data_IF_323275800195
#
_entry.id   IF_323275800195
#
_cell.length_a   1.000
_cell.length_b   1.000
_cell.length_c   1.000
_cell.angle_alpha   90.00
_cell.angle_beta   90.00
_cell.angle_gamma   90.00
#
_symmetry.space_group_name_H-M   'P 1'
#
loop_
_entity.id
_entity.type
_entity.pdbx_description
1 polymer ?
#
# COMPACT_ATOMS: atom_id res chain seq x y z
N UNK A 1 -45.53 34.71 37.94
CA UNK A 1 -44.93 35.23 37.42
C UNK A 1 -43.66 34.87 37.40
N UNK A 2 -42.62 33.71 37.55
CA UNK A 2 -41.35 33.15 37.52
C UNK A 2 -41.23 32.57 36.00
N UNK A 3 -40.38 33.30 35.17
CA UNK A 3 -39.60 32.33 34.21
C UNK A 3 -38.29 31.68 34.66
N UNK A 4 -38.58 30.54 33.93
CA UNK A 4 -37.44 29.76 34.35
C UNK A 4 -36.95 29.26 33.19
N UNK A 5 -35.77 30.19 33.25
CA UNK A 5 -35.07 29.67 31.56
C UNK A 5 -34.10 28.47 31.79
N UNK A 6 -34.77 27.56 31.58
CA UNK A 6 -33.63 26.02 30.93
C UNK A 6 -32.04 25.94 30.47
N UNK A 7 -30.96 26.57 30.79
CA UNK A 7 -29.95 26.51 30.12
C UNK A 7 -28.91 24.86 29.74
N UNK A 8 -29.81 24.74 28.05
CA UNK A 8 -29.00 23.79 27.46
C UNK A 8 -27.35 23.92 27.55
N UNK A 9 -26.61 23.06 28.51
CA UNK A 9 -25.27 22.86 28.26
C UNK A 9 -25.18 21.93 27.50
N UNK A 10 -24.68 22.70 26.49
CA UNK A 10 -24.10 21.76 25.24
C UNK A 10 -22.64 21.52 25.88
N UNK A 11 -22.18 19.76 25.60
CA UNK A 11 -20.98 19.45 26.15
C UNK A 11 -20.60 19.15 24.90
N UNK A 12 -19.50 20.31 24.72
CA UNK A 12 -18.27 19.87 23.93
C UNK A 12 -17.31 18.56 23.72
N UNK A 13 -17.65 17.61 23.49
CA UNK A 13 -16.70 16.40 23.42
C UNK A 13 -15.62 16.86 22.39
N UNK A 14 -14.57 16.80 22.22
CA UNK A 14 -13.80 16.91 21.08
C UNK A 14 -13.50 15.68 20.29
N UNK A 15 -13.91 15.71 19.22
CA UNK A 15 -13.48 14.54 18.52
C UNK A 15 -12.27 14.77 18.49
N UNK A 16 -11.34 13.49 18.37
CA UNK A 16 -10.11 12.99 18.57
C UNK A 16 -10.33 12.84 16.73
N UNK A 17 -9.22 13.71 16.14
CA UNK A 17 -8.90 13.52 14.59
C UNK A 17 -7.76 12.49 14.77
N UNK A 18 -6.93 11.63 15.47
CA UNK A 18 -6.02 10.88 15.02
C UNK A 18 -5.78 9.65 13.95
N UNK A 19 -7.24 10.18 13.21
CA UNK A 19 -7.20 8.57 12.16
C UNK A 19 -6.89 9.27 10.89
N UNK A 20 -6.06 10.04 10.21
CA UNK A 20 -5.71 10.28 8.83
C UNK A 20 -4.77 9.30 8.08
N UNK A 21 -5.41 8.43 7.53
CA UNK A 21 -4.87 7.45 6.55
C UNK A 21 -3.72 8.18 5.43
N UNK A 22 -2.43 7.42 6.12
CA UNK A 22 -0.84 8.03 5.37
C UNK A 22 -1.38 8.15 4.19
N UNK A 23 -0.98 9.45 4.06
CA UNK A 23 -1.13 9.55 2.47
C UNK A 23 0.23 9.00 1.93
N UNK A 24 0.31 8.18 0.43
CA UNK A 24 1.19 7.66 0.02
C UNK A 24 2.21 8.52 -0.12
N UNK A 25 3.62 8.33 -0.02
CA UNK A 25 4.46 9.42 0.04
C UNK A 25 5.22 8.89 -1.55
N UNK A 26 4.87 10.40 -1.88
CA UNK A 26 5.35 10.72 -3.45
C UNK A 26 6.18 9.88 -4.00
N UNK A 27 7.66 9.88 -3.72
CA UNK A 27 8.82 9.75 -3.91
C UNK A 27 9.09 7.79 -4.06
N UNK A 28 7.99 7.20 -3.44
CA UNK A 28 8.00 5.57 -3.61
C UNK A 28 7.38 5.57 -4.81
N UNK A 29 6.35 6.12 -5.62
CA UNK A 29 6.18 6.08 -7.00
C UNK A 29 7.19 5.89 -8.16
N UNK A 30 7.79 7.20 -7.70
CA UNK A 30 9.23 7.03 -9.41
C UNK A 30 9.90 5.58 -8.93
N UNK A 31 10.44 5.54 -7.87
CA UNK A 31 11.62 4.41 -7.81
C UNK A 31 10.78 3.00 -8.39
N UNK A 32 9.87 2.27 -8.24
CA UNK A 32 9.42 1.08 -8.47
C UNK A 32 8.97 0.97 -10.19
N UNK A 33 9.31 1.81 -10.90
CA UNK A 33 8.74 1.59 -12.28
C UNK A 33 9.87 1.77 -13.12
N UNK A 34 11.13 1.96 -12.64
CA UNK A 34 12.48 1.92 -13.27
C UNK A 34 12.85 0.42 -12.90
N UNK A 35 12.48 -0.80 -12.26
CA UNK A 35 12.85 -2.03 -11.95
C UNK A 35 12.18 -2.71 -12.43
N UNK A 36 11.26 -2.74 -13.49
CA UNK A 36 10.43 -4.24 -13.80
C UNK A 36 10.88 -5.19 -14.64
N UNK A 37 12.40 -5.23 -14.70
CA UNK A 37 12.90 -6.30 -15.13
C UNK A 37 13.13 -7.57 -14.10
N UNK A 38 12.61 -8.95 -14.21
CA UNK A 38 13.03 -9.92 -13.63
C UNK A 38 12.44 -10.83 -12.63
N UNK A 39 11.42 -10.35 -12.35
CA UNK A 39 10.71 -11.08 -11.40
C UNK A 39 9.93 -12.72 -12.10
N UNK A 40 9.95 -12.87 -13.38
CA UNK A 40 8.98 -13.89 -13.77
C UNK A 40 10.03 -14.84 -15.40
N UNK A 41 11.22 -14.61 -15.11
CA UNK A 41 11.93 -14.97 -15.95
C UNK A 41 13.41 -16.22 -15.18
N UNK A 42 13.35 -16.50 -14.37
CA UNK A 42 14.04 -17.68 -13.51
C UNK A 42 13.73 -19.07 -13.26
N UNK A 43 12.80 -19.40 -14.24
CA UNK A 43 12.16 -20.70 -14.78
C UNK A 43 13.66 -21.47 -15.23
N UNK A 44 14.27 -21.66 -14.95
CA UNK A 44 15.84 -22.18 -15.85
C UNK A 44 16.70 -23.07 -14.24
N UNK A 45 16.32 -23.97 -14.68
CA UNK A 45 17.02 -25.00 -13.60
C UNK A 45 18.64 -25.07 -13.93
N UNK A 46 18.99 -24.29 -13.33
CA UNK A 46 20.48 -24.17 -12.53
C UNK A 46 20.60 -23.75 -11.13
N UNK A 47 21.16 -24.37 -10.02
CA UNK A 47 21.71 -24.24 -8.47
C UNK A 47 22.02 -22.75 -8.39
N UNK A 48 21.11 -21.72 -8.50
CA UNK A 48 21.76 -20.49 -7.89
C UNK A 48 22.21 -20.74 -6.62
N UNK A 49 23.44 -20.90 -6.32
CA UNK A 49 23.99 -20.82 -4.88
C UNK A 49 23.38 -19.30 -4.57
N UNK A 50 22.27 -19.58 -3.12
CA UNK A 50 22.06 -18.33 -2.72
C UNK A 50 23.11 -17.05 -2.43
N UNK A 51 23.44 -16.04 -3.30
CA UNK A 51 24.41 -15.06 -2.96
C UNK A 51 24.64 -14.64 -1.45
N UNK A 52 25.47 -15.14 -1.12
CA UNK A 52 26.12 -14.51 0.26
C UNK A 52 26.17 -12.47 0.39
N UNK A 53 25.26 -12.20 -0.53
CA UNK A 53 25.44 -10.42 -0.82
C UNK A 53 24.77 -10.19 0.36
N UNK A 54 25.36 -9.35 1.75
CA UNK A 54 25.04 -8.57 2.69
C UNK A 54 24.39 -7.40 2.36
N UNK A 55 23.55 -6.66 2.41
CA UNK A 55 23.32 -4.94 2.88
C UNK A 55 22.91 -4.31 4.08
N UNK A 56 23.75 -3.24 4.28
CA UNK A 56 23.32 -2.54 5.05
C UNK A 56 21.59 -1.53 4.73
N UNK A 57 22.07 -1.06 5.92
CA UNK A 57 20.20 -0.36 5.63
C UNK A 57 20.21 0.90 4.85
N UNK A 58 21.63 1.91 4.99
CA UNK A 58 21.72 2.37 3.96
C UNK A 58 21.74 1.96 2.06
N UNK A 59 22.66 1.09 2.29
CA UNK A 59 22.30 0.67 0.70
C UNK A 59 20.55 0.14 0.52
N UNK A 60 20.66 -0.66 0.95
CA UNK A 60 18.83 -0.76 1.09
C UNK A 60 18.02 0.25 0.81
N UNK A 61 18.09 1.25 1.43
CA UNK A 61 17.43 2.56 1.30
C UNK A 61 17.61 3.23 0.00
N UNK A 62 18.84 3.38 -0.28
CA UNK A 62 19.42 3.98 -1.59
C UNK A 62 18.58 2.86 -2.90
N UNK A 63 18.63 1.64 -2.82
CA UNK A 63 18.59 0.65 -3.79
C UNK A 63 16.72 0.64 -4.20
N UNK A 64 16.08 0.95 -2.99
CA UNK A 64 14.27 1.15 -3.26
C UNK A 64 14.24 2.46 -3.61
N UNK A 65 15.18 3.81 -3.07
CA UNK A 65 14.38 4.78 -3.09
C UNK A 65 13.56 5.61 -2.00
N UNK A 66 13.75 4.57 -0.49
CA UNK A 66 12.82 4.77 0.69
C UNK A 66 14.09 5.38 1.87
N UNK A 67 13.49 5.84 2.70
CA UNK A 67 14.36 6.13 4.06
C UNK A 67 14.71 5.10 4.73
N UNK A 68 15.37 4.94 5.43
CA UNK A 68 15.94 4.31 6.47
C UNK A 68 14.95 3.87 7.93
N UNK A 69 14.43 5.15 7.98
CA UNK A 69 12.97 5.18 9.07
C UNK A 69 12.06 4.02 8.06
N UNK A 70 11.77 3.98 6.89
CA UNK A 70 10.57 3.30 6.61
C UNK A 70 11.18 1.72 6.56
N UNK A 71 12.14 1.05 6.76
CA UNK A 71 12.84 0.25 6.69
C UNK A 71 12.65 -0.11 8.17
N UNK A 72 13.18 0.47 9.26
CA UNK A 72 13.19 0.09 10.20
C UNK A 72 11.44 0.54 11.06
N UNK A 73 10.64 0.85 10.19
CA UNK A 73 8.86 0.61 10.84
C UNK A 73 8.80 -1.01 9.96
N UNK A 74 9.39 -1.02 8.67
CA UNK A 74 8.68 -2.63 8.23
C UNK A 74 9.69 -3.67 9.23
N UNK A 75 10.83 -3.72 9.64
CA UNK A 75 11.32 -4.35 10.77
C UNK A 75 10.59 -4.48 11.78
N UNK A 76 9.99 -3.43 12.35
CA UNK A 76 9.17 -2.90 13.68
C UNK A 76 7.20 -3.75 13.50
N UNK A 77 7.21 -3.75 12.12
CA UNK A 77 6.15 -4.36 11.74
C UNK A 77 5.86 -6.33 11.16
N UNK A 78 7.25 -6.47 11.62
CA UNK A 78 7.68 -8.01 11.01
C UNK A 78 7.34 -8.48 10.19
N UNK A 79 7.93 -7.40 8.86
CA UNK A 79 7.92 -7.73 7.09
C UNK A 79 9.41 -8.00 6.70
N UNK A 80 10.63 -7.33 7.83
CA UNK A 80 11.90 -7.38 7.33
C UNK A 80 12.50 -8.03 8.72
N UNK A 81 13.60 -8.98 8.74
CA UNK A 81 13.93 -10.07 9.72
C UNK A 81 15.90 -9.70 9.69
N UNK A 82 16.71 -8.61 10.07
CA UNK A 82 17.76 -8.92 9.54
C UNK A 82 18.81 -9.28 10.93
N UNK A 83 19.59 -10.06 10.32
CA UNK A 83 20.81 -10.49 11.45
C UNK A 83 21.49 -9.35 11.95
N UNK A 84 22.14 -9.06 13.24
CA UNK A 84 22.23 -8.68 14.03
C UNK A 84 23.83 -8.71 14.37
N UNK A 85 25.16 -8.18 13.73
CA UNK A 85 25.98 -8.10 14.01
C UNK A 85 26.26 -7.49 15.04
N UNK A 86 26.64 -7.49 16.60
CA UNK A 86 26.79 -6.85 17.30
C UNK A 86 25.98 -5.45 17.62
N UNK A 87 26.15 -4.37 17.39
CA UNK A 87 25.20 -3.32 17.10
C UNK A 87 24.49 -3.08 15.63
N UNK A 88 25.21 -3.47 14.59
CA UNK A 88 25.20 -3.38 13.38
C UNK A 88 23.78 -4.65 12.85
N UNK A 89 22.61 -4.15 11.90
CA UNK A 89 22.14 -4.52 11.11
C UNK A 89 22.31 -4.94 9.90
N UNK A 90 22.37 -6.11 9.00
CA UNK A 90 22.71 -6.61 7.95
C UNK A 90 21.57 -7.42 7.48
N UNK A 91 21.15 -7.20 6.37
CA UNK A 91 19.72 -7.42 5.55
C UNK A 91 20.48 -8.46 4.39
N UNK A 92 20.26 -9.47 4.43
CA UNK A 92 20.31 -10.82 3.51
C UNK A 92 19.72 -10.21 1.97
N UNK A 93 19.90 -10.86 1.19
CA UNK A 93 19.12 -10.63 -0.35
C UNK A 93 17.45 -11.22 0.23
N UNK A 94 17.44 -12.21 0.79
CA UNK A 94 16.00 -12.67 1.70
C UNK A 94 15.48 -11.22 1.87
N UNK A 95 16.14 -10.20 2.68
CA UNK A 95 15.38 -8.92 3.22
C UNK A 95 15.03 -8.43 1.98
N UNK A 96 15.72 -8.00 1.22
CA UNK A 96 16.04 -7.54 -0.11
C UNK A 96 14.44 -7.97 -0.95
N UNK A 97 14.58 -9.25 -1.03
CA UNK A 97 13.06 -9.31 -1.79
C UNK A 97 12.16 -9.27 -1.22
N UNK A 98 12.00 -9.71 -0.18
CA UNK A 98 10.80 -9.27 1.10
C UNK A 98 10.71 -7.46 1.23
N UNK A 99 11.62 -6.81 1.26
CA UNK A 99 11.07 -5.45 1.12
C UNK A 99 10.48 -5.25 -0.36
N UNK A 100 11.17 -5.51 -1.38
CA UNK A 100 10.66 -5.40 -2.62
C UNK A 100 9.25 -6.19 -2.44
N UNK A 101 8.37 -7.12 -2.20
CA UNK A 101 7.06 -7.31 -2.52
C UNK A 101 6.37 -6.55 -1.17
N UNK A 102 6.89 -6.26 0.05
CA UNK A 102 6.04 -5.15 0.53
C UNK A 102 6.05 -3.72 0.31
N UNK A 103 6.73 -3.05 -0.63
CA UNK A 103 6.82 -1.95 -1.07
C UNK A 103 5.62 -2.16 -2.19
N UNK A 104 5.96 -3.33 -2.92
CA UNK A 104 4.94 -3.58 -4.58
C UNK A 104 3.00 -3.88 -3.89
N UNK A 105 3.31 -4.20 -2.50
CA UNK A 105 2.10 -4.76 -2.23
C UNK A 105 1.46 -3.47 -1.20
N UNK A 106 2.20 -2.51 -0.68
CA UNK A 106 1.96 -1.15 -0.44
C UNK A 106 0.99 -0.08 -1.66
N UNK A 107 2.10 -0.36 -2.69
CA UNK A 107 1.71 0.41 -4.25
C UNK A 107 0.02 -0.19 -4.48
N UNK A 108 -0.08 -1.58 -4.20
CA UNK A 108 -1.72 -2.14 -4.58
C UNK A 108 -2.41 -1.76 -3.60
N UNK A 109 -2.41 -1.32 -2.39
CA UNK A 109 -3.33 -1.07 -1.54
C UNK A 109 -3.44 -2.12 -0.63
N UNK A 110 -2.66 -3.22 -0.73
CA UNK A 110 -2.97 -4.31 0.58
C UNK A 110 -1.87 -3.14 1.85
N UNK A 111 -3.14 -3.64 2.90
CA UNK A 111 -2.77 -3.51 4.04
C UNK A 111 -1.57 -4.18 4.50
N UNK A 112 -0.99 -4.01 5.84
CA UNK A 112 0.77 -4.25 5.84
C UNK A 112 0.19 -6.41 6.79
N UNK A 113 -0.93 -6.44 8.01
CA UNK A 113 -1.25 -8.10 7.58
C UNK A 113 -1.30 -8.61 6.67
N UNK A 114 -1.75 -7.89 5.25
CA UNK A 114 -1.95 -9.11 4.03
C UNK A 114 -0.96 -9.00 3.08
N UNK A 115 0.11 -8.11 3.15
CA UNK A 115 1.07 -8.07 3.33
C UNK A 115 2.18 -9.09 3.68
N UNK A 116 2.06 -9.10 4.83
CA UNK A 116 2.94 -10.15 5.65
C UNK A 116 2.49 -11.40 5.53
N UNK A 117 1.40 -12.17 5.36
CA UNK A 117 0.68 -13.25 4.76
C UNK A 117 1.39 -13.65 3.57
N UNK A 118 1.53 -12.51 2.52
CA UNK A 118 1.62 -12.86 1.34
C UNK A 118 3.08 -12.99 0.76
N UNK A 119 4.01 -12.00 1.72
CA UNK A 119 5.30 -12.42 1.94
C UNK A 119 6.05 -13.62 2.53
N UNK A 120 5.24 -14.24 3.62
CA UNK A 120 5.67 -15.40 4.24
C UNK A 120 4.82 -16.80 3.57
N UNK A 121 4.18 -16.50 2.88
CA UNK A 121 3.66 -17.40 1.69
C UNK A 121 4.28 -17.91 0.97
N UNK A 122 4.98 -16.40 -0.01
CA UNK A 122 6.46 -16.25 -0.84
C UNK A 122 7.61 -17.14 -0.41
N UNK A 123 7.89 -16.88 0.89
CA UNK A 123 9.33 -17.43 1.30
C UNK A 123 8.89 -18.98 1.62
N UNK A 124 7.30 -19.70 1.82
CA UNK A 124 7.53 -20.58 2.09
C UNK A 124 6.95 -21.43 0.89
N UNK A 125 6.42 -20.77 -0.09
CA UNK A 125 6.64 -21.30 -1.59
C UNK A 125 7.88 -21.97 -2.20
N UNK A 126 8.82 -21.26 -2.24
CA UNK A 126 10.20 -21.57 -2.17
C UNK A 126 10.93 -22.97 -2.29
N UNK A 127 9.70 -23.68 -1.07
CA UNK A 127 10.00 -25.15 -1.36
C UNK A 127 8.52 -25.98 -1.41
N UNK A 128 7.71 -25.46 -2.93
CA UNK A 128 7.11 -26.14 -3.40
C UNK A 128 5.84 -26.51 -2.58
N UNK A 129 5.21 -25.70 -1.95
CA UNK A 129 3.59 -26.16 -1.19
C UNK A 129 2.74 -25.58 -2.13
N UNK A 130 2.02 -26.40 -3.20
CA UNK A 130 1.01 -26.29 -3.84
C UNK A 130 -0.04 -25.24 -2.99
N UNK A 131 -0.50 -25.87 -1.40
CA UNK A 131 -1.32 -25.30 -0.68
C UNK A 131 -1.13 -23.47 -0.24
N UNK A 132 0.46 -22.66 -0.21
CA UNK A 132 0.60 -22.22 -0.01
C UNK A 132 0.65 -20.99 -1.32
N UNK A 133 0.63 -21.55 -2.80
CA UNK A 133 0.29 -20.95 -3.74
C UNK A 133 -1.42 -20.83 -4.00
N UNK A 134 -1.97 -21.94 -3.79
CA UNK A 134 -3.76 -22.10 -3.92
C UNK A 134 -3.80 -20.91 -2.80
N UNK A 135 -3.06 -20.52 -1.44
CA UNK A 135 -4.16 -19.37 -0.59
C UNK A 135 -3.42 -18.09 -1.24
N UNK A 136 -2.16 -17.98 -1.88
CA UNK A 136 -1.49 -16.21 -2.41
C UNK A 136 -2.20 -16.18 -3.74
N UNK A 137 -3.11 -16.89 -4.50
CA UNK A 137 -3.87 -16.65 -5.28
C UNK A 137 -5.37 -16.49 -5.24
N UNK A 138 -6.04 -16.85 -4.13
CA UNK A 138 -6.88 -16.53 -3.25
C UNK A 138 -6.66 -14.97 -3.27
N UNK A 139 -5.93 -15.04 -2.07
CA UNK A 139 -5.89 -13.28 -1.35
C UNK A 139 -5.36 -12.65 -3.24
N UNK A 140 -4.71 -12.66 -3.50
CA UNK A 140 -4.73 -12.11 -4.76
C UNK A 140 -6.23 -11.66 -6.20
N UNK A 141 -7.14 -12.74 -5.72
CA UNK A 141 -8.46 -12.50 -6.70
C UNK A 141 -9.25 -11.89 -5.73
N UNK A 142 -9.30 -11.80 -4.40
CA UNK A 142 -9.88 -11.31 -3.54
C UNK A 142 -9.26 -9.44 -3.32
N UNK A 143 -8.51 -9.19 -3.67
CA UNK A 143 -7.47 -7.67 -4.06
C UNK A 143 -8.55 -7.61 -5.11
N UNK A 144 -8.09 -7.99 -6.45
CA UNK A 144 -8.62 -7.98 -7.88
C UNK A 144 -10.18 -7.25 -7.64
N UNK A 145 -10.48 -8.31 -7.31
CA UNK A 145 -12.10 -8.00 -7.42
C UNK A 145 -12.58 -6.79 -6.42
N UNK A 146 -12.33 -6.53 -5.17
CA UNK A 146 -11.80 -5.21 -4.44
C UNK A 146 -11.64 -4.08 -5.39
N UNK A 147 -10.68 -4.11 -6.06
CA UNK A 147 -9.97 -3.48 -7.16
C UNK A 147 -11.18 -2.85 -7.68
N UNK A 148 -11.87 -4.17 -8.54
CA UNK A 148 -12.39 -3.98 -9.61
C UNK A 148 -14.12 -3.30 -9.02
N UNK A 149 -14.80 -3.63 -8.44
CA UNK A 149 -15.47 -2.84 -7.55
C UNK A 149 -15.51 -1.21 -6.98
N UNK A 150 -14.03 -1.02 -6.43
CA UNK A 150 -13.54 0.56 -6.38
C UNK A 150 -14.05 1.17 -8.20
N UNK A 151 -13.53 -0.08 -9.28
CA UNK A 151 -12.97 1.10 -10.07
C UNK A 151 -14.90 1.43 -10.57
N UNK A 152 -15.66 0.36 -10.65
CA UNK A 152 -16.75 0.39 -11.13
C UNK A 152 -17.44 1.78 -10.02
N UNK A 153 -17.59 1.74 -8.94
CA UNK A 153 -18.19 3.24 -8.41
C UNK A 153 -17.26 4.32 -8.36
N UNK A 154 -16.30 4.64 -8.89
CA UNK A 154 -15.39 5.55 -9.14
C UNK A 154 -15.87 5.95 -10.66
N UNK A 155 -16.23 5.37 -11.33
CA UNK A 155 -17.03 5.00 -13.00
C UNK A 155 -18.60 5.88 -13.10
N UNK A 156 -18.87 5.48 -11.97
CA UNK A 156 -19.86 5.89 -11.63
C UNK A 156 -20.40 7.35 -10.97
N UNK A 157 -19.66 7.69 -10.25
CA UNK A 157 -19.51 8.62 -9.62
C UNK A 157 -19.16 9.81 -10.70
N UNK A 158 -18.20 9.59 -11.58
CA UNK A 158 -17.80 10.38 -12.46
C UNK A 158 -19.19 10.89 -13.36
N UNK A 159 -19.76 9.74 -13.81
CA UNK A 159 -20.73 9.99 -14.84
C UNK A 159 -21.76 10.83 -13.96
N UNK A 160 -22.15 10.84 -12.75
CA UNK A 160 -23.06 11.67 -12.17
C UNK A 160 -22.70 13.05 -11.87
N UNK A 161 -21.04 13.08 -11.48
CA UNK A 161 -20.35 14.64 -11.72
C UNK A 161 -20.69 15.12 -13.00
N UNK A 162 -20.19 14.53 -14.23
CA UNK A 162 -20.69 14.50 -15.64
C UNK A 162 -22.15 15.49 -15.88
N UNK A 163 -23.07 14.92 -15.14
CA UNK A 163 -24.18 15.16 -15.43
C UNK A 163 -24.72 16.43 -14.74
N UNK A 164 -23.96 16.12 -13.45
CA UNK A 164 -24.66 17.56 -12.72
C UNK A 164 -23.66 18.96 -13.41
N UNK A 165 -22.59 18.58 -13.52
CA UNK A 165 -21.91 19.11 -14.95
C UNK A 165 -22.13 20.09 -15.83
N UNK A 166 -23.17 19.42 -16.97
CA UNK A 166 -23.73 19.54 -17.98
C UNK A 166 -25.38 20.09 -17.42
N UNK A 167 -25.82 20.12 -16.13
CA UNK A 167 -27.26 20.86 -16.18
C UNK A 167 -26.84 22.05 -15.52
N UNK A 168 -25.80 22.52 -14.87
CA UNK A 168 -25.22 23.30 -14.17
C UNK A 168 -24.82 24.48 -15.53
N UNK A 169 -24.20 23.79 -16.38
CA UNK A 169 -24.08 24.77 -17.89
C UNK A 169 -24.86 24.87 -18.69
N UNK A 170 -25.87 24.01 -18.86
CA UNK A 170 -27.45 24.58 -19.37
C UNK A 170 -27.85 25.70 -18.94
N UNK A 171 -27.87 25.77 -17.33
CA UNK A 171 -28.64 26.67 -16.65
C UNK A 171 -27.87 28.11 -16.70
N UNK A 172 -26.20 27.65 -16.73
CA UNK A 172 -25.72 29.05 -17.08
C UNK A 172 -26.20 29.43 -18.51
N UNK A 173 -26.33 28.95 -19.73
CA UNK A 173 -26.40 29.49 -20.56
C UNK A 173 -27.64 30.18 -20.67
N UNK A 174 -28.64 29.03 -20.45
CA UNK A 174 -29.94 30.08 -20.50
C UNK A 174 -30.14 31.84 -19.42
N UNK A 175 -29.59 31.41 -18.10
CA UNK A 175 -29.31 32.98 -17.87
C UNK A 175 -29.05 34.21 -18.66
N UNK A 176 -28.24 33.73 -19.52
CA UNK A 176 -27.22 34.39 -20.31
C UNK A 176 -27.79 34.67 -21.63
N UNK A 177 -28.57 34.12 -21.73
CA UNK A 177 -29.73 34.65 -23.08
C UNK A 177 -30.84 35.30 -22.88
N UNK A 178 -31.24 35.41 -21.06
CA UNK A 178 -32.61 36.16 -21.02
C UNK A 178 -31.84 38.05 -20.48
N UNK A 179 -30.79 37.86 -20.81
CA UNK A 179 -30.04 39.31 -20.67
C UNK A 179 -29.60 39.57 -21.88
#
# INVERSE_FOLDING_TARGET
MTNTTTQHTFLDTPMDTSSEPNAPDPTAEAALAAHEDGLLSSTTSGGIRPSQRTWSIGELARHFDVTTRTIRFYEQEGLLHPERRGQTRVYRDKDRVRLKLTLRGKRLGFSLAEIREVVDLYDAADGGGEKQLTRLLGILSDKREGLERQLHDLTTMQRELDDVESRAREALARLKTDD
#
